data_IF_366980131097
#
_entry.id   IF_366980131097
#
_cell.length_a   1.000
_cell.length_b   1.000
_cell.length_c   1.000
_cell.angle_alpha   90.00
_cell.angle_beta   90.00
_cell.angle_gamma   90.00
#
_symmetry.space_group_name_H-M   'P 1'
#
loop_
_entity.id
_entity.type
_entity.pdbx_description
1 polymer ?
#
# COMPACT_ATOMS: atom_id res chain seq x y z
N UNK A 1 28.11 54.68 -24.32
CA UNK A 1 28.13 53.92 -23.34
C UNK A 1 27.27 54.08 -22.74
N UNK A 2 25.94 54.60 -22.24
CA UNK A 2 24.98 54.68 -21.53
C UNK A 2 23.74 53.13 -22.47
N UNK A 3 23.83 53.03 -23.41
CA UNK A 3 23.27 51.86 -24.34
C UNK A 3 23.77 50.48 -24.11
N UNK A 4 24.92 50.66 -23.61
CA UNK A 4 25.79 49.08 -23.41
C UNK A 4 25.73 48.63 -21.85
N UNK A 5 25.41 49.59 -20.96
CA UNK A 5 25.43 49.18 -19.82
C UNK A 5 23.34 48.84 -19.65
N UNK A 6 22.59 49.59 -20.27
CA UNK A 6 21.56 48.59 -20.80
C UNK A 6 21.54 47.52 -21.01
N UNK A 7 21.96 47.10 -21.91
CA UNK A 7 22.04 45.65 -22.77
C UNK A 7 22.66 44.60 -21.73
N UNK A 8 23.86 44.76 -21.04
CA UNK A 8 24.13 43.88 -19.60
C UNK A 8 22.73 44.12 -18.97
N UNK A 9 22.23 44.84 -18.52
CA UNK A 9 21.26 45.07 -17.21
C UNK A 9 20.15 43.71 -17.89
N UNK A 10 19.85 44.11 -18.72
CA UNK A 10 18.54 42.74 -19.45
C UNK A 10 18.87 42.03 -19.97
N UNK A 11 20.49 41.50 -20.32
CA UNK A 11 20.75 39.86 -20.28
C UNK A 11 20.93 39.54 -18.45
N UNK A 12 21.51 40.20 -17.71
CA UNK A 12 21.43 39.55 -16.74
C UNK A 12 19.88 38.66 -16.04
N UNK A 13 18.90 39.64 -16.48
CA UNK A 13 17.30 39.61 -16.28
C UNK A 13 16.85 38.00 -16.59
N UNK A 14 17.16 38.10 -18.43
CA UNK A 14 16.95 37.05 -19.30
C UNK A 14 17.50 35.37 -18.36
N UNK A 15 18.19 35.59 -17.35
CA UNK A 15 19.02 34.35 -17.05
C UNK A 15 17.17 33.54 -16.33
N UNK A 16 17.08 32.25 -17.20
CA UNK A 16 16.17 31.96 -15.76
C UNK A 16 16.64 30.99 -14.61
N UNK A 17 16.27 31.65 -13.57
CA UNK A 17 16.70 30.96 -12.20
C UNK A 17 15.95 29.47 -12.40
N UNK A 18 17.57 28.38 -12.53
CA UNK A 18 16.81 27.04 -12.47
C UNK A 18 16.30 26.79 -11.29
N UNK A 19 15.01 26.99 -11.01
CA UNK A 19 14.04 26.04 -9.99
C UNK A 19 14.36 24.50 -9.91
N UNK A 20 15.51 24.28 -9.31
CA UNK A 20 15.78 22.73 -8.86
C UNK A 20 14.47 22.75 -8.37
N UNK A 21 13.65 21.42 -8.74
CA UNK A 21 12.67 20.51 -7.76
C UNK A 21 13.69 20.17 -6.25
N UNK A 22 13.86 20.19 -5.11
CA UNK A 22 14.15 19.68 -3.85
C UNK A 22 13.19 18.40 -3.63
N UNK A 23 13.45 17.15 -3.62
CA UNK A 23 12.98 15.97 -3.37
C UNK A 23 13.68 16.38 -1.54
N UNK A 24 12.29 16.33 -1.21
CA UNK A 24 12.36 15.89 0.45
C UNK A 24 11.89 14.33 0.52
N UNK A 25 12.58 13.30 1.40
CA UNK A 25 12.40 11.89 1.48
C UNK A 25 12.58 11.74 3.17
N UNK A 26 11.61 10.68 3.65
CA UNK A 26 11.89 10.32 4.85
C UNK A 26 11.75 8.67 5.05
N UNK A 27 12.52 8.27 5.90
CA UNK A 27 12.47 6.99 5.98
C UNK A 27 11.45 6.58 7.13
N UNK A 28 10.02 6.17 6.47
CA UNK A 28 8.88 6.22 7.17
C UNK A 28 8.92 4.36 7.86
N UNK A 29 9.75 3.70 7.37
CA UNK A 29 9.69 1.84 7.52
C UNK A 29 11.23 1.89 7.47
N UNK A 30 11.46 0.97 8.62
CA UNK A 30 12.60 0.29 8.17
C UNK A 30 12.33 -1.42 9.66
N UNK A 31 12.39 -2.61 8.60
CA UNK A 31 11.76 -3.59 9.19
C UNK A 31 12.78 -4.45 8.75
N UNK A 32 13.38 -5.40 10.00
CA UNK A 32 14.15 -6.80 9.41
C UNK A 32 13.31 -8.07 9.48
N UNK A 33 13.25 -9.04 8.03
CA UNK A 33 12.16 -9.34 7.75
C UNK A 33 13.17 -11.15 8.18
N UNK A 34 14.14 -11.47 8.24
CA UNK A 34 14.95 -12.73 9.06
C UNK A 34 14.85 -13.65 8.02
N UNK A 35 13.88 -13.26 6.66
CA UNK A 35 13.88 -14.40 5.37
C UNK A 35 14.51 -13.15 4.01
N UNK A 36 14.68 -13.86 2.68
CA UNK A 36 14.79 -13.63 2.15
C UNK A 36 13.64 -13.14 1.44
N UNK A 37 14.19 -11.74 0.92
CA UNK A 37 12.68 -10.48 0.15
C UNK A 37 13.29 -11.38 -1.11
N UNK A 38 12.05 -11.53 -1.77
CA UNK A 38 12.20 -12.04 -3.13
C UNK A 38 11.43 -10.79 -4.12
N UNK A 39 9.99 -10.51 -3.47
CA UNK A 39 9.76 -9.37 -4.42
C UNK A 39 8.68 -8.34 -3.35
N UNK A 40 8.51 -7.02 -3.49
CA UNK A 40 7.45 -6.24 -3.34
C UNK A 40 6.07 -5.50 -3.71
N UNK A 41 5.24 -5.57 -2.79
CA UNK A 41 4.00 -4.09 -3.23
C UNK A 41 3.59 -3.92 -2.45
N UNK A 42 2.77 -2.81 -2.75
CA UNK A 42 1.96 -1.99 -1.72
C UNK A 42 0.73 -2.05 -2.24
N UNK A 43 -0.17 -1.63 -1.08
CA UNK A 43 -1.66 -1.17 -1.41
C UNK A 43 -1.62 -0.01 -0.74
N UNK A 44 -1.66 1.02 -2.32
CA UNK A 44 -1.93 2.38 -2.06
C UNK A 44 -2.96 3.18 -1.22
N UNK A 45 -3.71 2.40 -0.87
CA UNK A 45 -4.85 3.24 -0.07
C UNK A 45 -4.85 2.33 1.48
N UNK A 46 -3.80 2.02 1.72
CA UNK A 46 -4.57 1.13 3.44
C UNK A 46 -3.16 0.96 4.20
N UNK A 47 -2.14 1.62 3.62
CA UNK A 47 -0.49 1.86 4.91
C UNK A 47 0.12 -0.22 4.91
N UNK A 48 -0.51 -0.85 4.11
CA UNK A 48 0.05 -2.43 3.69
C UNK A 48 1.30 -2.42 3.22
N UNK A 49 1.97 -3.26 2.97
CA UNK A 49 3.33 -3.57 2.58
C UNK A 49 3.64 -5.22 2.36
N UNK A 50 2.79 -5.36 0.90
CA UNK A 50 3.11 -7.52 0.99
C UNK A 50 4.63 -7.89 0.75
N UNK A 51 5.54 -8.51 0.95
CA UNK A 51 6.47 -9.12 0.99
C UNK A 51 6.28 -10.58 0.73
N UNK A 52 6.71 -10.46 -0.51
CA UNK A 52 6.82 -12.16 -0.84
C UNK A 52 8.08 -12.76 -0.53
N UNK A 53 8.62 -13.76 0.18
CA UNK A 53 9.23 -14.84 0.33
C UNK A 53 9.00 -15.90 0.41
N UNK A 54 10.09 -16.80 0.21
CA UNK A 54 9.91 -18.34 -0.24
C UNK A 54 8.99 -18.93 0.37
N UNK A 55 7.72 -18.92 -0.67
CA UNK A 55 6.66 -20.24 -0.01
C UNK A 55 5.64 -19.28 1.28
N UNK A 56 5.83 -17.62 1.30
CA UNK A 56 4.78 -16.88 2.02
C UNK A 56 4.92 -15.90 1.75
N UNK A 57 3.66 -14.69 1.31
CA UNK A 57 3.41 -13.89 1.61
C UNK A 57 3.13 -12.90 2.82
N UNK A 58 4.04 -12.49 3.33
CA UNK A 58 3.64 -11.07 4.55
C UNK A 58 3.02 -9.99 4.63
N UNK A 59 2.16 -9.86 5.39
CA UNK A 59 0.98 -8.44 5.48
C UNK A 59 1.57 -7.69 6.57
N UNK A 60 2.76 -6.37 6.18
CA UNK A 60 2.84 -5.99 7.25
C UNK A 60 2.10 -4.47 7.14
N UNK A 61 2.44 -4.30 8.34
CA UNK A 61 1.40 -2.80 7.92
C UNK A 61 2.32 -1.77 8.93
N UNK A 62 2.43 -1.04 8.13
CA UNK A 62 3.43 0.71 8.05
C UNK A 62 3.24 1.42 9.55
N UNK A 63 1.74 1.43 9.57
CA UNK A 63 1.22 1.90 10.95
C UNK A 63 1.45 1.03 12.14
N UNK A 64 1.07 0.28 12.64
CA UNK A 64 1.24 -0.77 13.00
C UNK A 64 3.13 -1.04 13.26
N UNK A 65 3.74 -0.57 12.56
CA UNK A 65 5.20 -1.55 12.27
C UNK A 65 5.25 -3.49 12.60
N UNK A 66 4.50 -3.78 12.54
CA UNK A 66 4.55 -4.98 12.18
C UNK A 66 3.75 -5.99 11.24
N UNK A 67 4.14 -7.41 11.52
CA UNK A 67 3.22 -8.30 10.56
C UNK A 67 2.26 -8.92 10.94
N UNK A 68 1.04 -8.25 10.33
CA UNK A 68 -0.07 -8.87 10.59
C UNK A 68 -0.49 -10.18 10.35
N UNK A 69 -0.26 -10.66 9.12
CA UNK A 69 -0.47 -11.82 9.06
C UNK A 69 0.35 -12.23 8.03
N UNK A 70 0.54 -13.57 7.63
CA UNK A 70 0.92 -14.78 6.55
C UNK A 70 0.52 -15.30 5.56
N UNK A 71 0.44 -15.40 4.31
CA UNK A 71 -0.30 -16.00 3.29
C UNK A 71 0.28 -17.46 3.09
N UNK A 72 0.55 -18.01 3.19
CA UNK A 72 1.16 -19.27 2.93
C UNK A 72 0.89 -19.72 1.30
N UNK A 73 1.92 -19.85 0.16
CA UNK A 73 1.45 -20.10 -1.07
C UNK A 73 3.26 -20.73 -1.33
N UNK A 74 3.20 -21.22 -2.58
CA UNK A 74 3.86 -22.21 -3.47
C UNK A 74 5.17 -21.75 -3.25
N UNK A 75 6.48 -22.00 -3.10
CA UNK A 75 8.09 -21.45 -2.81
C UNK A 75 8.51 -21.47 -4.48
N UNK A 76 7.68 -21.58 -5.53
CA UNK A 76 8.15 -21.15 -7.00
C UNK A 76 7.66 -19.44 -7.03
N UNK A 77 6.85 -19.09 -6.14
CA UNK A 77 6.56 -17.68 -6.97
C UNK A 77 7.86 -16.84 -6.69
N UNK A 78 7.98 -15.90 -7.15
CA UNK A 78 9.50 -15.03 -7.52
C UNK A 78 8.98 -13.40 -7.65
N UNK A 79 6.97 -13.33 -7.57
CA UNK A 79 7.24 -11.37 -7.69
C UNK A 79 5.88 -11.67 -7.75
N UNK A 80 5.43 -10.26 -7.19
CA UNK A 80 4.07 -9.89 -6.72
C UNK A 80 3.59 -8.62 -7.37
N UNK A 81 2.39 -8.61 -7.48
CA UNK A 81 1.62 -7.27 -7.92
C UNK A 81 0.65 -7.26 -7.06
N UNK A 82 0.38 -6.31 -6.50
CA UNK A 82 -1.25 -5.49 -6.03
C UNK A 82 -1.81 -5.27 -7.54
N UNK A 83 -3.64 -5.56 -6.86
CA UNK A 83 -4.36 -5.39 -7.64
C UNK A 83 -5.49 -5.00 -7.03
N UNK A 84 -6.41 -4.06 -7.64
CA UNK A 84 -7.77 -3.65 -6.95
C UNK A 84 -8.54 -4.70 -6.27
N UNK A 85 -8.86 -4.26 -5.72
CA UNK A 85 -10.05 -5.48 -4.85
C UNK A 85 -9.52 -6.60 -4.28
N UNK A 86 -8.25 -5.85 -3.21
CA UNK A 86 -7.68 -7.08 -2.58
C UNK A 86 -7.06 -8.25 -3.21
N UNK A 87 -6.20 -8.03 -4.05
CA UNK A 87 -5.87 -9.29 -4.93
C UNK A 87 -4.34 -9.20 -5.22
N UNK A 88 -3.89 -10.20 -5.20
CA UNK A 88 -2.67 -10.23 -5.37
C UNK A 88 -2.38 -11.14 -6.42
N UNK A 89 -1.46 -10.63 -7.17
CA UNK A 89 -1.00 -11.60 -8.53
C UNK A 89 0.50 -11.83 -7.93
N UNK A 90 0.69 -13.47 -8.25
CA UNK A 90 1.63 -14.05 -7.81
C UNK A 90 2.34 -14.29 -9.11
N UNK A 91 3.57 -14.21 -9.75
CA UNK A 91 4.03 -15.28 -10.94
C UNK A 91 5.47 -15.97 -10.53
N UNK A 92 5.86 -16.56 -11.14
CA UNK A 92 6.85 -17.51 -11.37
C UNK A 92 7.87 -17.49 -12.88
N UNK A 93 8.73 -17.40 -13.06
CA UNK A 93 9.41 -17.74 -14.19
C UNK A 93 9.85 -19.13 -14.67
N UNK A 94 9.99 -20.13 -13.77
CA UNK A 94 9.91 -21.81 -14.03
C UNK A 94 9.75 -22.09 -12.59
N UNK A 95 8.56 -23.03 -12.75
CA UNK A 95 7.70 -23.69 -13.81
C UNK A 95 6.93 -21.87 -14.43
N UNK A 96 7.18 -21.41 -15.63
CA UNK A 96 6.24 -20.04 -16.00
C UNK A 96 4.42 -20.61 -15.33
N UNK A 97 4.47 -19.70 -14.28
CA UNK A 97 3.04 -19.71 -13.68
C UNK A 97 2.75 -18.58 -13.30
N UNK A 98 1.26 -18.35 -13.36
CA UNK A 98 0.50 -16.83 -12.28
C UNK A 98 -0.55 -17.80 -11.41
N UNK A 99 -0.89 -16.89 -10.33
CA UNK A 99 -2.05 -17.27 -9.33
C UNK A 99 -2.33 -15.66 -8.79
N UNK A 100 -3.34 -15.53 -8.64
CA UNK A 100 -4.13 -14.29 -8.58
C UNK A 100 -5.02 -14.72 -6.81
N UNK A 101 -4.07 -14.30 -5.93
CA UNK A 101 -4.92 -14.86 -4.68
C UNK A 101 -5.95 -13.65 -3.76
N UNK A 102 -7.30 -13.65 -3.54
CA UNK A 102 -7.76 -12.34 -3.19
C UNK A 102 -8.10 -12.78 -1.70
N UNK A 103 -7.51 -11.53 -1.06
CA UNK A 103 -7.54 -11.49 0.32
C UNK A 103 -8.41 -10.58 1.12
N UNK A 104 -9.04 -10.61 2.16
CA UNK A 104 -9.65 -9.86 2.79
C UNK A 104 -9.69 -9.87 3.83
N UNK A 105 -9.65 -8.54 4.52
CA UNK A 105 -9.31 -8.26 6.49
C UNK A 105 -10.36 -8.46 6.58
N UNK A 106 -10.26 -9.45 7.86
CA UNK A 106 -11.59 -9.78 8.81
C UNK A 106 -11.10 -8.73 10.14
N UNK A 107 -12.32 -7.87 10.94
CA UNK A 107 -11.65 -6.97 11.92
C UNK A 107 -12.63 -7.26 12.71
N UNK A 108 -11.89 -7.07 14.25
CA UNK A 108 -12.75 -7.66 15.40
C UNK A 108 -13.06 -6.01 16.13
N UNK A 109 -14.86 -6.25 16.00
CA UNK A 109 -15.37 -5.10 16.73
C UNK A 109 -15.39 -5.53 17.70
N UNK A 110 -14.65 -4.65 18.84
CA UNK A 110 -14.93 -4.55 20.06
C UNK A 110 -16.21 -3.92 20.08
N UNK A 111 -16.70 -4.67 21.32
CA UNK A 111 -18.32 -4.74 21.39
C UNK A 111 -18.27 -4.07 22.94
N UNK A 112 -17.27 -3.94 23.93
CA UNK A 112 -17.21 -3.38 24.88
C UNK A 112 -18.15 -2.00 25.34
N UNK A 113 -18.53 -1.93 26.51
CA UNK A 113 -19.33 -0.97 26.63
C UNK A 113 -20.89 -0.70 25.74
N UNK A 114 -20.90 -1.10 24.89
CA UNK A 114 -21.85 -0.75 23.67
C UNK A 114 -23.52 -1.39 24.50
N UNK A 115 -23.85 -0.12 24.18
CA UNK A 115 -25.82 -0.42 24.32
C UNK A 115 -26.73 -1.84 24.09
N UNK A 116 -26.39 -2.41 24.15
CA UNK A 116 -27.55 -3.79 24.01
C UNK A 116 -28.80 -3.48 23.81
N UNK A 117 -29.45 -3.78 22.70
CA UNK A 117 -31.02 -3.64 22.52
C UNK A 117 -31.93 -5.03 22.22
N UNK A 118 -32.50 -5.39 23.37
CA UNK A 118 -32.92 -6.88 23.51
C UNK A 118 -32.40 -7.42 24.35
N UNK A 119 -32.94 -8.83 24.37
CA UNK A 119 -32.23 -9.77 25.01
C UNK A 119 -31.27 -10.44 24.31
N UNK A 120 -30.36 -11.55 24.86
CA UNK A 120 -29.48 -12.36 23.45
C UNK A 120 -30.17 -13.18 22.53
N UNK A 121 -31.56 -13.61 22.40
CA UNK A 121 -32.14 -14.39 21.42
C UNK A 121 -33.21 -13.32 20.92
N UNK A 122 -32.90 -12.04 21.09
CA UNK A 122 -34.16 -11.57 20.33
C UNK A 122 -33.93 -11.71 18.60
N UNK A 123 -35.38 -11.58 18.36
CA UNK A 123 -34.97 -11.81 16.26
C UNK A 123 -35.04 -10.38 16.33
N UNK A 124 -34.24 -9.93 15.49
CA UNK A 124 -33.46 -9.33 14.20
C UNK A 124 -33.70 -9.57 13.41
N UNK A 125 -34.16 -8.24 12.56
CA UNK A 125 -35.14 -8.14 11.32
C UNK A 125 -33.50 -6.99 10.88
N UNK A 126 -33.34 -7.52 9.83
CA UNK A 126 -32.03 -6.92 8.67
C UNK A 126 -33.13 -6.11 7.75
N UNK A 127 -33.07 -5.02 7.02
CA UNK A 127 -33.65 -4.55 6.13
C UNK A 127 -32.36 -3.66 5.37
N UNK A 128 -32.61 -4.35 4.08
CA UNK A 128 -31.48 -3.34 3.08
C UNK A 128 -32.02 -2.82 2.09
N UNK A 129 -31.73 -1.20 2.04
CA UNK A 129 -32.24 -0.62 0.83
C UNK A 129 -31.06 -0.25 -0.19
N UNK A 130 -31.24 -1.01 -1.24
CA UNK A 130 -30.11 -0.88 -2.24
C UNK A 130 -30.22 0.44 -3.30
N UNK A 131 -31.97 0.47 -3.31
CA UNK A 131 -32.33 1.71 -4.28
C UNK A 131 -32.12 3.28 -3.84
N UNK A 132 -30.91 3.48 -3.98
CA UNK A 132 -30.97 5.05 -3.98
C UNK A 132 -31.20 5.90 -5.37
N UNK A 133 -31.99 6.54 -5.95
CA UNK A 133 -32.12 7.29 -7.13
C UNK A 133 -31.73 8.45 -6.65
#
# INVERSE_FOLDING_TARGET
MRNIILVFILVAILIPAALHAAFEYESILKADIGTPILDVTTNPAEDMVFILTPGTVLIYSVGDQTILDRIPVEKQFDRIAYQDKDRLVLTSRDPSTITILKFSRIYDIDLSGRAVKGNRDAKVTLVVFDDYQ
#
